data_IF_885042212635
#
_entry.id   IF_885042212635
#
_cell.length_a   1.000
_cell.length_b   1.000
_cell.length_c   1.000
_cell.angle_alpha   90.00
_cell.angle_beta   90.00
_cell.angle_gamma   90.00
#
_symmetry.space_group_name_H-M   'P 1'
#
loop_
_entity.id
_entity.type
_entity.pdbx_description
1 polymer ?
#
# COMPACT_ATOMS: atom_id res chain seq x y z
N UNK A 1 10.50 23.18 47.62
CA UNK A 1 9.84 21.98 47.10
C UNK A 1 9.30 21.76 45.89
N UNK A 2 9.36 22.14 44.71
CA UNK A 2 8.66 22.10 43.52
C UNK A 2 9.43 22.06 42.21
N UNK A 3 10.96 21.88 42.33
CA UNK A 3 11.79 21.65 41.61
C UNK A 3 12.25 20.35 41.15
N UNK A 4 12.34 19.55 42.02
CA UNK A 4 12.64 17.84 41.74
C UNK A 4 11.65 17.46 41.21
N UNK A 5 10.15 17.52 41.65
CA UNK A 5 9.11 16.83 40.77
C UNK A 5 9.39 17.41 39.18
N UNK A 6 9.67 18.47 38.82
CA UNK A 6 9.76 19.16 37.42
C UNK A 6 10.73 18.59 36.51
N UNK A 7 11.85 18.42 37.51
CA UNK A 7 13.09 17.60 37.31
C UNK A 7 12.90 16.43 36.36
N UNK A 8 12.27 14.96 37.19
CA UNK A 8 11.82 13.71 37.45
C UNK A 8 10.62 13.51 35.93
N UNK A 9 10.02 14.87 36.28
CA UNK A 9 8.32 14.86 35.07
C UNK A 9 9.65 15.17 33.33
N UNK A 10 10.39 16.09 32.96
CA UNK A 10 11.11 16.46 32.24
C UNK A 10 11.59 15.26 31.83
N UNK A 11 13.02 14.52 32.50
CA UNK A 11 13.11 13.45 32.33
C UNK A 11 12.33 11.71 31.63
N UNK A 12 11.41 12.37 32.21
CA UNK A 12 10.52 11.22 32.42
C UNK A 12 9.70 11.11 31.07
N UNK A 13 9.49 12.65 30.68
CA UNK A 13 8.99 13.33 29.12
C UNK A 13 9.94 12.84 28.14
N UNK A 14 11.16 13.47 28.56
CA UNK A 14 12.09 12.91 27.69
C UNK A 14 12.66 11.28 27.08
N UNK A 15 12.58 10.37 28.12
CA UNK A 15 12.57 9.33 28.02
C UNK A 15 11.20 8.74 27.05
N UNK A 16 10.34 8.91 27.34
CA UNK A 16 9.07 8.34 26.16
C UNK A 16 9.32 8.93 25.11
N UNK A 17 9.41 10.47 25.00
CA UNK A 17 10.17 10.51 23.30
C UNK A 17 11.26 9.81 22.80
N UNK A 18 12.28 9.41 23.09
CA UNK A 18 13.50 8.72 22.90
C UNK A 18 12.99 7.08 22.92
N UNK A 19 11.27 6.54 23.29
CA UNK A 19 11.22 5.36 23.62
C UNK A 19 10.27 5.38 22.25
N UNK A 20 9.35 6.28 22.05
CA UNK A 20 8.54 6.88 20.86
C UNK A 20 9.62 6.50 19.71
N UNK A 21 10.75 6.98 19.31
CA UNK A 21 11.23 7.30 17.89
C UNK A 21 12.16 6.21 18.11
N UNK A 22 12.13 5.09 19.00
CA UNK A 22 13.10 3.78 18.95
C UNK A 22 11.80 3.09 18.33
N UNK A 23 10.36 3.20 18.70
CA UNK A 23 9.57 2.65 18.06
C UNK A 23 8.90 2.80 16.85
N UNK A 24 9.00 4.24 16.42
CA UNK A 24 8.92 4.96 15.28
C UNK A 24 10.24 4.20 14.24
N UNK A 25 11.43 3.92 13.85
CA UNK A 25 12.59 3.50 13.73
C UNK A 25 12.18 1.91 13.83
N UNK A 26 11.36 1.16 14.62
CA UNK A 26 11.44 0.05 14.35
C UNK A 26 10.22 -0.43 13.60
N UNK A 27 9.23 0.38 13.50
CA UNK A 27 8.19 0.36 12.44
C UNK A 27 8.41 0.58 11.23
N UNK A 28 9.36 1.37 11.43
CA UNK A 28 9.97 1.67 9.73
C UNK A 28 10.60 0.46 9.53
N UNK A 29 11.84 -0.25 10.09
CA UNK A 29 12.35 -1.39 9.90
C UNK A 29 11.61 -2.38 9.53
N UNK A 30 10.33 -2.59 10.07
CA UNK A 30 9.74 -3.56 9.81
C UNK A 30 8.71 -3.72 9.21
N UNK A 31 7.72 -2.64 9.13
CA UNK A 31 7.20 -1.94 8.19
C UNK A 31 7.45 -2.52 6.89
N UNK A 32 6.63 -2.98 6.19
CA UNK A 32 6.64 -2.83 4.50
C UNK A 32 6.43 -1.92 4.22
N UNK A 33 7.21 -1.25 3.10
CA UNK A 33 6.42 0.16 2.84
C UNK A 33 5.33 0.22 2.46
N UNK A 34 4.32 0.13 3.26
CA UNK A 34 3.18 -0.47 2.98
C UNK A 34 1.87 0.64 4.12
N UNK A 35 2.62 2.06 4.18
CA UNK A 35 1.58 3.32 4.41
C UNK A 35 1.68 4.60 3.54
N UNK A 36 2.27 4.04 2.64
CA UNK A 36 2.10 5.54 1.58
C UNK A 36 0.89 4.82 0.94
N UNK A 37 -0.54 5.37 1.91
CA UNK A 37 -1.82 4.93 1.02
C UNK A 37 -1.36 4.96 -0.56
N UNK A 38 -1.71 4.21 -0.87
CA UNK A 38 -1.99 3.70 -2.51
C UNK A 38 -2.26 5.00 -3.34
N UNK A 39 -1.40 5.66 -4.16
CA UNK A 39 -1.60 7.02 -4.81
C UNK A 39 -2.69 6.74 -5.91
N UNK A 40 -3.37 5.58 -5.71
CA UNK A 40 -4.23 5.69 -6.96
C UNK A 40 -5.76 5.11 -6.47
N UNK A 41 -6.98 4.89 -7.05
CA UNK A 41 -8.08 4.60 -6.95
C UNK A 41 -8.82 3.64 -8.09
N UNK A 42 -8.93 2.68 -7.44
CA UNK A 42 -9.51 1.57 -8.45
C UNK A 42 -10.58 2.00 -9.22
N UNK A 43 -11.47 2.40 -8.26
CA UNK A 43 -12.55 3.15 -9.07
C UNK A 43 -12.56 3.81 -10.28
N UNK A 44 -11.64 4.65 -10.62
CA UNK A 44 -11.63 5.17 -11.47
C UNK A 44 -11.37 5.11 -12.61
N UNK A 45 -10.85 3.95 -12.83
CA UNK A 45 -9.93 2.92 -13.62
C UNK A 45 -10.80 2.35 -14.43
N UNK A 46 -11.30 2.48 -16.00
CA UNK A 46 -11.74 1.59 -16.76
C UNK A 46 -11.82 0.16 -16.92
N UNK A 47 -12.65 -0.60 -16.14
CA UNK A 47 -12.28 -1.93 -16.03
C UNK A 47 -13.34 -2.53 -16.92
N UNK A 48 -12.75 -3.38 -17.83
CA UNK A 48 -13.38 -4.84 -18.48
C UNK A 48 -13.66 -5.69 -18.37
N UNK A 49 -14.18 -6.41 -18.39
CA UNK A 49 -14.74 -7.76 -17.88
C UNK A 49 -13.81 -8.42 -19.00
N UNK A 50 -13.40 -9.75 -18.45
CA UNK A 50 -12.79 -10.60 -19.39
C UNK A 50 -12.70 -12.02 -18.73
N UNK A 51 -12.44 -13.04 -19.75
CA UNK A 51 -12.81 -14.35 -19.30
C UNK A 51 -10.82 -14.51 -20.07
N UNK A 52 -10.51 -15.62 -18.82
CA UNK A 52 -9.59 -16.39 -18.57
C UNK A 52 -8.84 -17.98 -17.94
N UNK A 53 -8.48 -18.22 -18.08
CA UNK A 53 -8.30 -19.57 -18.05
C UNK A 53 -8.02 -20.09 -16.95
N UNK A 54 -8.27 -18.99 -15.83
CA UNK A 54 -8.74 -19.10 -14.28
C UNK A 54 -10.13 -18.72 -13.94
N UNK A 55 -11.05 -18.42 -14.83
CA UNK A 55 -12.26 -17.81 -15.02
C UNK A 55 -12.29 -16.39 -15.36
N UNK A 56 -13.47 -15.65 -15.10
CA UNK A 56 -13.70 -14.07 -15.27
C UNK A 56 -12.91 -13.71 -14.45
N UNK A 57 -12.14 -12.27 -15.23
CA UNK A 57 -11.31 -11.16 -14.52
C UNK A 57 -11.75 -10.02 -15.24
N UNK A 58 -11.17 -8.72 -14.64
CA UNK A 58 -11.34 -7.72 -14.94
C UNK A 58 -10.12 -7.39 -15.58
N UNK A 59 -9.90 -6.65 -16.78
CA UNK A 59 -9.15 -5.97 -17.34
C UNK A 59 -8.93 -4.92 -17.32
N UNK A 60 -7.76 -3.94 -17.08
CA UNK A 60 -7.79 -2.50 -17.81
C UNK A 60 -6.48 -2.13 -18.82
N UNK A 61 -6.75 -1.22 -19.71
CA UNK A 61 -5.63 -0.56 -20.37
C UNK A 61 -6.24 0.55 -20.64
N UNK A 62 -6.32 1.57 -19.47
CA UNK A 62 -6.37 2.87 -19.28
C UNK A 62 -5.41 3.67 -19.38
N UNK A 63 -3.98 3.71 -20.14
CA UNK A 63 -3.07 4.15 -20.02
C UNK A 63 -3.08 5.94 -20.01
N UNK A 64 -4.18 6.42 -20.25
CA UNK A 64 -4.24 8.06 -19.99
C UNK A 64 -4.99 8.33 -19.04
N UNK A 65 -5.18 6.96 -17.48
CA UNK A 65 -5.73 7.89 -17.03
C UNK A 65 -4.58 7.50 -15.52
N UNK A 66 -4.14 8.78 -15.07
CA UNK A 66 -2.82 9.09 -13.95
C UNK A 66 -3.17 7.73 -13.03
N UNK A 67 -4.55 7.69 -12.51
CA UNK A 67 -4.53 6.48 -11.67
C UNK A 67 -3.90 4.75 -12.18
N UNK A 68 -4.30 4.37 -13.03
CA UNK A 68 -3.49 3.48 -13.83
C UNK A 68 -2.07 3.79 -13.86
N UNK A 69 -1.68 4.87 -14.35
CA UNK A 69 0.05 4.39 -14.39
C UNK A 69 0.19 4.13 -12.88
N UNK A 70 0.19 5.16 -11.87
CA UNK A 70 0.32 5.17 -10.28
C UNK A 70 0.60 3.59 -9.90
N UNK A 71 -1.10 2.80 -10.44
CA UNK A 71 -1.22 1.43 -10.29
C UNK A 71 -0.32 0.39 -11.05
N UNK A 72 0.51 0.72 -12.10
CA UNK A 72 1.10 -0.01 -12.80
C UNK A 72 2.56 -0.05 -12.60
N UNK A 73 2.77 1.42 -12.03
CA UNK A 73 4.36 1.93 -11.09
C UNK A 73 4.66 0.49 -10.05
N UNK A 74 3.41 1.01 -9.26
CA UNK A 74 3.49 0.34 -7.65
C UNK A 74 3.54 -1.37 -8.14
N UNK A 75 2.69 -2.22 -9.40
CA UNK A 75 2.74 -3.35 -9.63
C UNK A 75 4.06 -3.73 -10.09
N UNK A 76 4.77 -2.90 -11.06
CA UNK A 76 6.18 -3.14 -11.48
C UNK A 76 7.55 -2.94 -10.29
N UNK A 77 7.01 -2.36 -9.37
CA UNK A 77 7.89 -2.22 -7.98
C UNK A 77 7.63 -3.41 -7.09
N UNK A 78 5.97 -4.00 -6.94
CA UNK A 78 5.42 -5.19 -6.08
C UNK A 78 5.66 -6.67 -6.71
N UNK A 79 7.04 -6.70 -8.27
CA UNK A 79 7.44 -7.83 -9.18
C UNK A 79 5.87 -8.07 -9.85
N UNK A 80 4.83 -7.23 -9.70
CA UNK A 80 4.18 -7.43 -10.77
C UNK A 80 2.84 -7.93 -10.55
N UNK A 81 3.08 -8.06 -9.24
CA UNK A 81 1.31 -8.58 -8.58
C UNK A 81 1.54 -8.21 -6.90
N UNK A 82 0.00 -7.97 -6.92
CA UNK A 82 -0.31 -7.71 -5.41
C UNK A 82 -1.44 -7.56 -4.97
N UNK A 83 -1.82 -7.89 -3.73
CA UNK A 83 -3.20 -7.53 -3.32
C UNK A 83 -3.86 -6.53 -2.46
N UNK A 84 -4.43 -5.97 -2.82
CA UNK A 84 -5.51 -5.00 -1.88
C UNK A 84 -6.79 -4.85 -2.19
N UNK A 85 -7.60 -4.39 -0.81
CA UNK A 85 -9.23 -4.21 -0.82
C UNK A 85 -9.52 -5.54 -0.54
N UNK A 86 -9.39 -6.52 -0.53
CA UNK A 86 -9.88 -8.04 -0.88
C UNK A 86 -9.91 -7.94 -2.83
N UNK A 87 -9.04 -7.16 -3.47
CA UNK A 87 -8.72 -7.66 -4.98
C UNK A 87 -7.25 -8.14 -5.33
N UNK A 88 -7.22 -8.96 -5.80
CA UNK A 88 -6.10 -9.38 -6.13
C UNK A 88 -5.61 -8.41 -7.80
N UNK A 89 -4.06 -8.28 -7.59
CA UNK A 89 -4.18 -7.15 -8.77
C UNK A 89 -2.68 -7.90 -9.68
N UNK A 90 -2.71 -7.86 -11.34
CA UNK A 90 -1.02 -8.02 -11.67
C UNK A 90 -1.38 -7.66 -12.73
N UNK A 91 0.13 -7.11 -13.28
CA UNK A 91 0.16 -6.20 -14.85
C UNK A 91 1.36 -7.72 -15.19
N UNK A 92 0.46 -7.55 -16.94
CA UNK A 92 0.64 -8.72 -17.73
C UNK A 92 2.40 -7.70 -18.32
N UNK A 93 3.09 -8.97 -18.33
CA UNK A 93 4.49 -8.79 -18.77
C UNK A 93 4.75 -7.88 -20.14
N UNK A 94 3.78 -8.20 -21.00
CA UNK A 94 3.63 -7.81 -22.22
C UNK A 94 3.01 -6.43 -22.89
N UNK A 95 2.37 -5.99 -22.04
CA UNK A 95 1.31 -5.41 -22.10
C UNK A 95 1.27 -3.80 -20.63
N UNK A 96 0.85 -2.79 -21.80
CA UNK A 96 0.55 -2.13 -20.68
C UNK A 96 -0.98 -1.95 -20.11
N UNK A 97 -1.12 -3.52 -19.28
CA UNK A 97 -2.22 -3.82 -19.17
C UNK A 97 -2.57 -4.60 -17.79
N UNK A 98 -3.52 -4.07 -17.02
CA UNK A 98 -3.62 -4.77 -15.43
C UNK A 98 -4.99 -5.54 -15.31
N UNK A 99 -5.01 -7.09 -14.68
CA UNK A 99 -5.54 -7.36 -14.68
C UNK A 99 -6.33 -7.40 -12.74
N UNK A 100 -7.70 -7.43 -12.31
CA UNK A 100 -7.96 -7.54 -11.17
C UNK A 100 -8.81 -8.76 -10.78
N UNK A 101 -9.15 -9.30 -9.84
CA UNK A 101 -10.07 -10.52 -9.31
C UNK A 101 -10.11 -9.85 -7.92
N UNK A 102 -11.27 -10.39 -7.68
CA UNK A 102 -12.27 -10.06 -6.67
C UNK A 102 -11.66 -11.88 -5.64
N UNK A 103 -11.10 -11.32 -4.94
CA UNK A 103 -10.26 -12.66 -3.80
C UNK A 103 -11.92 -13.07 -2.36
N UNK A 104 -12.13 -14.42 -3.23
CA UNK A 104 -13.26 -14.49 -2.33
C UNK A 104 -12.87 -14.79 -0.93
N UNK A 105 -13.28 -14.60 0.18
CA UNK A 105 -12.93 -15.28 1.80
C UNK A 105 -13.45 -16.85 1.51
N UNK A 106 -12.62 -17.32 2.37
CA UNK A 106 -13.08 -18.58 2.34
C UNK A 106 -13.54 -19.07 3.81
#
# INVERSE_FOLDING_TARGET
MITKDLDALIKLRDAFRMASEAIDEYIDSIAPKEVAGFTWNPEKIKWVQAEGTSGPYERSEDVDNPDFKAMLKDLADHKGKFQREGYFYWAFQKASVVGRKKIQPH
#
